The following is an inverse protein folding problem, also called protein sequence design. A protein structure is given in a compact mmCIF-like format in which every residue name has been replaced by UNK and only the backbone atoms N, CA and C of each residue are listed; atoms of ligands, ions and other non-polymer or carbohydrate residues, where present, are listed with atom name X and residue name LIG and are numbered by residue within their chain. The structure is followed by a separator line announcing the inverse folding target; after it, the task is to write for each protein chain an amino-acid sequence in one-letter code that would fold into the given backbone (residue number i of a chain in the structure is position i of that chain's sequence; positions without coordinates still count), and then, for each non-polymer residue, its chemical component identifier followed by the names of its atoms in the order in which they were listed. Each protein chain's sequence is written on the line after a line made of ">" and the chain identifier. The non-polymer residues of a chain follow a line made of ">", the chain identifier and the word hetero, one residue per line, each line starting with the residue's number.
data_IF_031706654456
#
_entry.id   IF_031706654456
#
_cell.length_a   1.000
_cell.length_b   1.000
_cell.length_c   1.000
_cell.angle_alpha   90.00
_cell.angle_beta   90.00
_cell.angle_gamma   90.00
#
_symmetry.space_group_name_H-M   'P 1'
#
loop_
_entity.id
_entity.type
_entity.pdbx_description
1 polymer ?
#
# COMPACT_ATOMS: atom_id res chain seq x y z
N UNK A 1 -0.26 9.32 4.93
CA UNK A 1 0.47 8.44 5.30
C UNK A 1 2.00 9.30 5.34
N UNK A 2 2.62 9.58 6.46
CA UNK A 2 3.89 10.86 6.12
C UNK A 2 5.26 9.90 6.46
N UNK A 3 5.85 8.77 5.71
CA UNK A 3 6.93 8.55 5.38
C UNK A 3 6.55 7.23 4.82
N UNK A 4 6.00 7.92 3.34
CA UNK A 4 5.95 7.00 2.13
C UNK A 4 6.25 7.80 0.95
N UNK A 5 6.99 7.13 -0.10
CA UNK A 5 7.09 7.08 -1.56
C UNK A 5 5.84 6.63 -2.36
N UNK A 6 5.26 6.62 -3.13
CA UNK A 6 4.46 6.00 -4.64
C UNK A 6 5.17 6.15 -5.78
N UNK A 7 5.13 5.24 -6.48
CA UNK A 7 5.89 5.11 -8.26
C UNK A 7 4.51 3.66 -8.45
N UNK A 8 4.32 4.20 -9.96
CA UNK A 8 3.52 3.23 -10.65
C UNK A 8 2.74 2.89 -9.93
N UNK A 9 1.84 2.94 -9.00
CA UNK A 9 0.87 2.48 -7.99
C UNK A 9 0.85 1.74 -7.20
N UNK A 10 2.88 1.46 -6.89
CA UNK A 10 3.22 0.92 -6.04
C UNK A 10 3.93 2.02 -4.91
N UNK A 11 3.35 1.46 -3.40
CA UNK A 11 3.35 2.25 -2.28
C UNK A 11 4.46 1.94 -1.18
N UNK A 12 5.61 2.39 -1.08
CA UNK A 12 6.59 1.90 -0.28
C UNK A 12 6.69 3.00 1.29
N UNK A 13 7.25 2.12 2.50
CA UNK A 13 7.43 2.69 3.50
C UNK A 13 9.03 3.10 3.59
N UNK A 14 9.56 3.85 4.34
CA UNK A 14 10.86 5.04 4.47
C UNK A 14 10.61 4.35 5.92
N UNK A 15 12.09 3.62 6.87
CA UNK A 15 12.26 4.14 7.93
C UNK A 15 13.96 4.49 7.90
N UNK A 16 14.71 5.34 8.67
CA UNK A 16 16.14 5.11 8.96
C UNK A 16 16.60 4.23 9.60
N UNK A 17 17.67 3.91 8.99
CA UNK A 17 18.19 3.13 9.86
C UNK A 17 19.62 3.47 10.39
N UNK A 18 19.49 4.11 11.93
CA UNK A 18 20.70 4.41 12.60
C UNK A 18 21.90 4.14 12.29
N UNK A 19 22.00 2.52 12.24
CA UNK A 19 23.16 2.03 12.66
C UNK A 19 24.34 2.02 10.85
N UNK A 20 23.37 1.84 10.22
CA UNK A 20 24.44 1.70 8.85
C UNK A 20 23.65 3.68 8.22
N UNK A 21 23.35 4.52 9.11
CA UNK A 21 22.75 5.72 8.74
C UNK A 21 22.48 6.21 7.22
N UNK A 22 21.45 4.86 6.53
CA UNK A 22 20.50 5.04 5.63
C UNK A 22 19.65 4.99 5.50
N UNK A 23 18.28 5.34 4.75
CA UNK A 23 17.35 5.46 4.44
C UNK A 23 17.03 3.90 3.80
N UNK A 24 16.28 3.15 4.55
CA UNK A 24 15.40 1.91 3.76
C UNK A 24 14.40 1.79 3.15
N UNK A 25 13.92 1.23 2.44
CA UNK A 25 12.54 1.28 1.99
C UNK A 25 11.76 -0.15 1.75
N UNK A 26 10.58 -0.67 1.88
CA UNK A 26 9.98 -1.73 1.53
C UNK A 26 8.90 -1.84 0.75
N UNK A 27 8.20 -1.72 -0.27
CA UNK A 27 7.28 -1.86 -1.32
C UNK A 27 5.82 -3.01 -0.05
N UNK A 28 5.03 -1.61 0.25
CA UNK A 28 4.13 -2.69 1.18
C UNK A 28 2.85 -3.67 0.16
N UNK A 29 1.97 -4.73 1.04
CA UNK A 29 1.16 -5.09 0.28
C UNK A 29 1.81 -6.16 -0.82
N UNK A 30 2.72 -6.66 -1.01
CA UNK A 30 3.22 -7.77 -1.83
C UNK A 30 3.81 -8.80 -0.98
N UNK A 31 3.81 -10.01 -1.40
CA UNK A 31 4.26 -11.35 -1.12
C UNK A 31 5.38 -11.54 -1.16
N UNK A 32 6.11 -11.09 -2.17
CA UNK A 32 7.48 -11.02 -2.73
C UNK A 32 7.98 -9.59 -1.79
N UNK A 33 8.81 -9.89 -0.79
CA UNK A 33 10.00 -8.52 -0.28
C UNK A 33 10.29 -7.97 -1.18
N UNK A 34 10.01 -6.85 -1.48
CA UNK A 34 10.93 -5.40 -2.45
C UNK A 34 11.21 -4.73 -1.60
N UNK A 35 12.57 -4.52 -1.27
CA UNK A 35 13.26 -3.40 -0.61
C UNK A 35 14.58 -2.60 -1.36
N UNK A 36 14.81 -1.60 -0.70
CA UNK A 36 15.66 -0.37 -1.67
C UNK A 36 16.12 0.44 -0.59
N UNK A 37 17.19 0.70 -0.82
CA UNK A 37 17.97 1.83 0.16
C UNK A 37 18.53 3.12 -0.47
N UNK A 38 18.95 4.07 0.61
CA UNK A 38 19.61 5.07 -0.03
C UNK A 38 20.64 6.11 0.88
N UNK A 39 21.58 6.47 0.61
CA UNK A 39 22.04 7.44 1.68
C UNK A 39 21.53 8.61 1.84
N UNK A 40 20.81 9.17 0.94
CA UNK A 40 20.14 10.68 0.50
C UNK A 40 18.81 10.15 -0.05
N UNK A 41 18.25 11.26 -0.05
CA UNK A 41 16.25 11.23 -0.11
C UNK A 41 16.69 11.11 -1.77
N UNK A 42 17.47 11.36 -2.61
CA UNK A 42 17.53 11.42 -4.20
C UNK A 42 17.85 9.69 -4.78
N UNK A 43 19.00 9.80 -3.67
CA UNK A 43 19.28 7.89 -4.05
C UNK A 43 18.14 7.20 -3.74
N UNK A 44 17.48 7.16 -2.70
CA UNK A 44 16.86 6.28 -2.19
C UNK A 44 15.31 6.38 -3.03
N UNK A 45 15.19 7.45 -3.72
CA UNK A 45 13.78 7.65 -4.57
C UNK A 45 14.09 6.94 -5.87
N UNK A 46 15.50 7.00 -6.47
CA UNK A 46 16.16 6.11 -7.61
C UNK A 46 16.06 4.60 -7.59
N UNK A 47 16.62 4.31 -6.28
CA UNK A 47 16.52 3.01 -6.02
C UNK A 47 14.90 2.36 -5.89
N UNK A 48 14.15 3.69 -5.63
CA UNK A 48 12.78 2.83 -5.20
C UNK A 48 12.14 2.69 -6.89
N UNK A 49 12.54 3.35 -7.68
CA UNK A 49 12.08 3.19 -8.88
C UNK A 49 12.57 2.25 -9.56
N UNK A 50 13.89 1.93 -9.22
CA UNK A 50 14.90 1.04 -10.03
C UNK A 50 14.15 -0.19 -9.75
N UNK A 51 13.99 -0.44 -8.21
CA UNK A 51 13.44 -1.37 -8.08
C UNK A 51 11.80 -1.92 -8.30
N UNK A 52 10.78 -1.38 -8.73
CA UNK A 52 9.84 -1.50 -8.84
C UNK A 52 9.91 -1.70 -10.81
N UNK A 53 10.92 -1.24 -11.16
CA UNK A 53 10.56 -1.19 -13.04
C UNK A 53 11.33 -2.66 -12.86
N UNK A 54 12.67 -2.49 -12.08
CA UNK A 54 13.12 -4.10 -12.45
C UNK A 54 12.28 -5.41 -12.12
N UNK A 55 11.44 -5.31 -10.87
CA UNK A 55 10.17 -6.24 -10.35
C UNK A 55 9.18 -6.62 -11.77
N UNK A 56 9.10 -5.42 -12.37
CA UNK A 56 7.99 -5.40 -13.50
C UNK A 56 8.76 -5.90 -14.81
N UNK A 57 9.72 -5.52 -14.78
CA UNK A 57 10.39 -6.34 -16.27
C UNK A 57 10.81 -8.01 -15.55
N UNK A 58 11.30 -8.01 -14.67
CA UNK A 58 11.21 -9.89 -14.20
C UNK A 58 9.95 -10.44 -14.05
N UNK A 59 8.76 -9.97 -14.03
CA UNK A 59 7.46 -10.29 -14.32
C UNK A 59 7.20 -10.68 -15.65
N UNK A 60 7.57 -8.98 -16.34
CA UNK A 60 6.95 -9.67 -17.89
C UNK A 60 7.89 -10.69 -18.59
N UNK A 61 9.05 -11.24 -18.02
CA UNK A 61 10.36 -11.79 -18.81
C UNK A 61 9.74 -13.40 -18.40
N UNK A 62 9.30 -13.18 -17.55
CA UNK A 62 8.59 -15.00 -16.62
C UNK A 62 7.44 -14.82 -16.76
N UNK A 63 6.54 -14.59 -17.70
CA UNK A 63 5.09 -14.18 -17.75
C UNK A 63 4.58 -14.66 -16.68
N UNK A 64 4.85 -14.07 -15.45
CA UNK A 64 3.78 -13.48 -14.19
C UNK A 64 3.39 -12.19 -13.96
N UNK A 65 1.72 -12.17 -13.72
CA UNK A 65 1.26 -11.02 -13.28
C UNK A 65 1.67 -10.62 -12.57
N UNK A 66 2.26 -8.81 -12.43
CA UNK A 66 3.07 -8.39 -11.03
C UNK A 66 1.72 -8.30 -10.36
N UNK A 67 2.05 -8.42 -8.99
CA UNK A 67 1.19 -7.96 -8.01
C UNK A 67 0.65 -6.42 -7.61
N UNK A 68 -0.32 -5.92 -7.60
CA UNK A 68 -0.78 -4.97 -7.17
C UNK A 68 -0.92 -4.55 -5.93
N UNK A 69 -0.74 -4.24 -5.14
CA UNK A 69 -0.99 -4.00 -3.57
C UNK A 69 -2.32 -3.27 -3.55
N UNK A 70 -2.69 -2.38 -4.30
CA UNK A 70 -4.08 -1.36 -3.99
C UNK A 70 -4.88 -1.27 -5.42
N UNK A 71 -5.11 -2.51 -5.47
CA UNK A 71 -5.96 -2.94 -6.76
C UNK A 71 -7.46 -2.50 -6.58
N UNK A 72 -7.98 -2.13 -5.27
CA UNK A 72 -9.25 -1.56 -4.88
C UNK A 72 -9.88 -2.26 -4.33
N UNK A 73 -9.51 -3.71 -4.42
CA UNK A 73 -10.48 -5.18 -4.01
C UNK A 73 -9.96 -5.21 -2.74
N UNK A 74 -10.22 -5.55 -1.53
CA UNK A 74 -9.88 -5.94 -0.07
C UNK A 74 -11.45 -6.56 0.68
N UNK A 75 -10.92 -7.91 0.94
CA UNK A 75 -11.86 -8.57 1.84
C UNK A 75 -11.43 -8.55 3.34
N UNK A 76 -12.61 -8.08 4.20
CA UNK A 76 -12.31 -7.40 5.87
C UNK A 76 -13.23 -8.80 6.16
N UNK A 77 -12.60 -9.21 7.36
CA UNK A 77 -13.58 -9.96 8.08
C UNK A 77 -13.20 -8.94 9.68
N UNK A 78 -15.01 -8.91 10.07
CA UNK A 78 -15.38 -7.98 10.53
C UNK A 78 -15.93 -9.27 12.20
N UNK A 79 -16.04 -8.63 13.18
CA UNK A 79 -16.58 -8.89 14.23
C UNK A 79 -18.17 -9.20 14.02
N UNK A 80 -19.26 -9.76 14.00
CA UNK A 80 -20.60 -9.66 13.94
C UNK A 80 -21.00 -8.78 14.09
N UNK A 81 -21.19 -8.40 15.61
CA UNK A 81 -21.42 -7.12 16.15
C UNK A 81 -21.31 -5.69 15.33
N UNK A 82 -19.57 -5.58 15.01
CA UNK A 82 -19.44 -4.85 14.26
C UNK A 82 -19.87 -4.51 12.72
N UNK A 83 -20.29 -5.73 11.99
CA UNK A 83 -20.59 -5.53 10.71
C UNK A 83 -22.38 -5.37 10.78
N UNK A 84 -22.63 -5.92 11.84
CA UNK A 84 -24.40 -5.17 12.04
C UNK A 84 -24.35 -3.68 11.97
N UNK A 85 -23.78 -3.33 12.96
CA UNK A 85 -23.87 -1.83 13.24
C UNK A 85 -23.15 -0.50 11.86
N UNK A 86 -22.13 -1.62 11.41
CA UNK A 86 -21.86 -1.10 10.32
C UNK A 86 -23.15 -0.82 9.04
N UNK A 87 -23.85 -1.87 9.31
CA UNK A 87 -25.22 -1.86 7.98
C UNK A 87 -26.29 -0.94 8.43
N UNK A 88 -26.21 -1.11 9.76
CA UNK A 88 -26.86 -0.12 10.53
C UNK A 88 -26.75 1.34 10.04
N UNK A 89 -25.71 1.47 10.40
CA UNK A 89 -25.13 3.42 9.97
C UNK A 89 -24.97 3.12 8.42
N UNK A 90 -24.75 2.32 7.66
CA UNK A 90 -25.06 2.70 6.42
C UNK A 90 -26.27 2.86 5.69
N UNK A 91 -27.44 2.30 6.30
CA UNK A 91 -29.11 2.29 5.96
C UNK A 91 -29.45 3.60 6.10
N UNK A 92 -28.33 4.13 7.88
CA UNK A 92 -29.12 5.30 8.46
C UNK A 92 -28.67 6.46 7.49
N UNK A 93 -28.16 5.88 7.23
CA UNK A 93 -27.12 7.05 5.88
C UNK A 93 -27.56 7.77 4.58
N UNK A 94 -28.08 6.84 4.06
CA UNK A 94 -28.86 6.20 3.30
C UNK A 94 -27.72 5.97 1.92
N UNK A 95 -26.67 5.07 2.71
CA UNK A 95 -25.77 4.46 1.48
C UNK A 95 -25.87 2.99 1.65
N UNK A 96 -25.25 2.35 0.38
CA UNK A 96 -24.63 1.42 0.67
C UNK A 96 -23.52 0.97 1.80
N UNK A 97 -23.48 -0.56 1.72
CA UNK A 97 -22.32 -0.61 3.28
C UNK A 97 -20.83 -0.44 2.88
N UNK A 98 -20.89 -0.88 1.33
CA UNK A 98 -19.67 -0.58 0.56
C UNK A 98 -19.28 0.79 0.34
N UNK A 99 -19.92 1.79 0.01
CA UNK A 99 -19.88 3.11 0.18
C UNK A 99 -19.72 3.57 1.78
N UNK A 100 -20.44 3.13 2.07
CA UNK A 100 -20.00 3.50 3.84
C UNK A 100 -18.87 3.47 3.93
N UNK A 101 -18.43 2.28 4.12
CA UNK A 101 -16.69 2.04 4.36
C UNK A 101 -15.93 2.40 3.72
N UNK A 102 -16.22 2.78 2.20
CA UNK A 102 -15.09 3.74 1.10
C UNK A 102 -15.02 5.29 2.15
N UNK A 103 -16.54 5.68 2.58
CA UNK A 103 -16.41 7.48 3.07
C UNK A 103 -15.47 7.11 4.53
N UNK A 104 -15.95 6.17 5.04
CA UNK A 104 -15.22 6.17 6.12
C UNK A 104 -13.64 5.72 6.37
N UNK A 105 -13.45 4.79 5.44
CA UNK A 105 -12.02 4.48 5.32
C UNK A 105 -10.79 5.80 4.58
N UNK A 106 -11.46 6.35 3.61
CA UNK A 106 -11.27 7.39 3.14
C UNK A 106 -10.82 8.72 4.12
N UNK A 107 -12.26 8.54 5.13
CA UNK A 107 -11.91 9.78 6.39
C UNK A 107 -10.76 9.09 6.92
N UNK A 108 -10.46 8.23 7.79
CA UNK A 108 -9.42 7.41 8.23
C UNK A 108 -8.23 7.56 7.95
N UNK A 109 -8.12 7.45 6.61
CA UNK A 109 -7.24 7.59 5.77
C UNK A 109 -6.06 8.77 5.37
N UNK A 110 -7.08 9.75 5.67
CA UNK A 110 -6.48 11.26 5.05
C UNK A 110 -5.68 11.87 6.13
#
# INVERSE_FOLDING_TARGET
>A
MQNSLKYRSYIARIDFDALDRIFVGRVLGMSEQLTFHGASVDELVADFEFAVDHYLSECEKEGRKPEKPASGKLLLRLPPEVHADASVAAASAGKSLNQWVVDVVAKAAA
#
